data_IF_449103466237
#
_entry.id   IF_449103466237
#
_cell.length_a   1.000
_cell.length_b   1.000
_cell.length_c   1.000
_cell.angle_alpha   90.00
_cell.angle_beta   90.00
_cell.angle_gamma   90.00
#
_symmetry.space_group_name_H-M   'P 1'
#
loop_
_entity.id
_entity.type
_entity.pdbx_description
1 polymer ?
#
# COMPACT_ATOMS: atom_id res chain seq x y z
N UNK A 1 -6.87 -16.70 22.24
CA UNK A 1 -8.24 -17.01 21.21
C UNK A 1 -7.94 -17.98 20.05
N UNK A 2 -8.24 -19.12 20.41
CA UNK A 2 -8.91 -19.81 19.57
C UNK A 2 -9.74 -19.24 18.55
N UNK A 3 -10.27 -19.72 17.40
CA UNK A 3 -11.73 -18.67 16.81
C UNK A 3 -12.23 -20.24 16.78
N UNK A 4 -13.62 -19.65 17.47
CA UNK A 4 -14.24 -20.60 18.19
C UNK A 4 -15.83 -20.57 17.39
N UNK A 5 -15.78 -19.48 16.15
CA UNK A 5 -16.96 -18.98 15.68
C UNK A 5 -16.54 -17.85 14.13
N UNK A 6 -17.05 -18.25 13.04
CA UNK A 6 -16.94 -17.90 11.54
C UNK A 6 -17.97 -17.27 11.12
N UNK A 7 -18.77 -16.52 10.38
CA UNK A 7 -19.09 -15.84 9.55
C UNK A 7 -19.36 -16.75 8.12
N UNK A 8 -20.29 -16.59 7.15
CA UNK A 8 -20.00 -17.11 5.96
C UNK A 8 -19.05 -16.51 5.45
N UNK A 9 -18.91 -15.08 5.23
CA UNK A 9 -17.78 -13.99 4.52
C UNK A 9 -16.48 -14.74 4.48
N UNK A 10 -15.88 -15.43 5.30
CA UNK A 10 -14.54 -15.67 5.74
C UNK A 10 -14.23 -16.52 4.55
N UNK A 11 -15.41 -17.12 3.89
CA UNK A 11 -15.09 -17.94 2.31
C UNK A 11 -14.70 -17.65 1.49
N UNK A 12 -15.83 -16.31 1.49
CA UNK A 12 -15.64 -15.16 0.22
C UNK A 12 -14.04 -14.54 0.36
N UNK A 13 -14.15 -13.94 1.83
CA UNK A 13 -12.35 -13.09 1.65
C UNK A 13 -11.42 -13.95 1.94
N UNK A 14 -11.10 -14.79 2.70
CA UNK A 14 -10.40 -15.83 2.74
C UNK A 14 -9.93 -17.49 1.96
N UNK A 15 -10.87 -17.36 1.55
CA UNK A 15 -11.40 -18.84 0.54
C UNK A 15 -11.31 -20.23 1.55
N UNK A 16 -11.05 -20.06 3.19
CA UNK A 16 -11.10 -20.94 3.76
C UNK A 16 -12.56 -21.52 4.38
N UNK A 17 -12.90 -22.78 4.23
CA UNK A 17 -14.44 -23.21 4.73
C UNK A 17 -13.95 -23.31 6.63
N UNK A 18 -15.34 -23.25 7.17
CA UNK A 18 -15.49 -22.63 8.49
C UNK A 18 -14.68 -24.11 9.33
N UNK A 19 -14.97 -25.37 8.75
CA UNK A 19 -13.65 -26.54 9.62
C UNK A 19 -12.60 -26.12 9.23
N UNK A 20 -11.72 -25.86 8.74
CA UNK A 20 -10.60 -25.70 8.39
C UNK A 20 -10.02 -24.20 9.58
N UNK A 21 -10.85 -23.46 9.56
CA UNK A 21 -10.55 -22.25 10.67
C UNK A 21 -11.18 -22.63 12.46
N UNK A 22 -11.56 -23.10 12.67
CA UNK A 22 -12.28 -23.36 13.64
C UNK A 22 -11.16 -24.28 14.45
N UNK A 23 -11.00 -23.48 15.57
CA UNK A 23 -9.86 -24.01 16.74
C UNK A 23 -8.75 -23.45 16.28
N UNK A 24 -8.55 -23.38 15.39
CA UNK A 24 -6.90 -22.68 14.80
C UNK A 24 -6.54 -21.04 15.57
N UNK A 25 -5.82 -20.62 15.54
CA UNK A 25 -5.35 -19.27 15.75
C UNK A 25 -5.48 -18.42 14.94
N UNK A 26 -5.94 -17.18 15.13
CA UNK A 26 -5.67 -16.04 14.41
C UNK A 26 -4.91 -15.97 13.46
N UNK A 27 -3.52 -15.77 14.31
CA UNK A 27 -2.44 -16.33 14.23
C UNK A 27 -2.03 -16.69 12.96
N UNK A 28 -2.28 -18.55 13.02
CA UNK A 28 -2.04 -18.79 11.66
C UNK A 28 -1.95 -18.73 10.35
N UNK A 29 -2.91 -17.53 9.93
CA UNK A 29 -3.76 -17.11 8.95
C UNK A 29 -2.38 -15.50 8.49
N UNK A 30 -1.72 -14.97 9.65
CA UNK A 30 -1.09 -13.58 9.45
C UNK A 30 0.12 -14.25 8.35
N UNK A 31 0.51 -12.81 8.02
CA UNK A 31 1.70 -12.88 6.79
C UNK A 31 2.15 -12.36 8.48
N UNK A 32 3.96 -12.61 7.61
CA UNK A 32 5.22 -12.99 8.29
C UNK A 32 5.51 -10.99 8.79
N UNK A 33 4.64 -10.18 8.05
CA UNK A 33 4.72 -9.07 7.63
C UNK A 33 3.64 -8.51 8.96
N UNK A 34 2.62 -8.79 9.20
CA UNK A 34 1.41 -8.57 10.07
C UNK A 34 1.63 -9.00 11.36
N UNK A 35 2.64 -9.91 11.16
CA UNK A 35 2.98 -10.21 12.84
C UNK A 35 4.23 -9.62 13.72
N UNK A 36 3.99 -8.25 13.24
CA UNK A 36 5.07 -7.04 13.57
C UNK A 36 4.19 -6.82 15.83
N UNK A 37 5.30 -6.58 16.06
CA UNK A 37 4.92 -6.72 17.96
C UNK A 37 3.90 -5.74 17.95
N UNK A 38 3.23 -4.98 17.52
CA UNK A 38 2.12 -4.64 17.45
C UNK A 38 0.43 -5.57 18.06
N UNK A 39 0.61 -6.60 17.04
CA UNK A 39 -0.65 -7.26 17.04
C UNK A 39 -0.43 -8.13 18.78
N UNK A 40 0.81 -8.72 18.73
CA UNK A 40 0.97 -9.25 20.19
C UNK A 40 0.77 -8.38 21.53
N UNK A 41 0.96 -7.16 21.19
CA UNK A 41 0.85 -6.05 22.26
C UNK A 41 -0.75 -5.61 22.88
N UNK A 42 -1.57 -5.41 21.32
CA UNK A 42 -2.76 -5.75 21.49
C UNK A 42 -3.77 -6.72 21.82
N UNK A 43 -3.26 -8.14 21.71
CA UNK A 43 -3.57 -8.83 21.88
C UNK A 43 -4.03 -9.32 23.25
N UNK A 44 -2.77 -8.77 24.18
CA UNK A 44 -2.14 -8.60 25.39
C UNK A 44 -3.27 -7.51 26.01
N UNK A 45 -3.44 -6.46 25.85
CA UNK A 45 -4.07 -5.49 26.02
C UNK A 45 -5.70 -5.56 26.38
N UNK A 46 -6.11 -7.01 25.29
CA UNK A 46 -7.44 -7.46 25.15
C UNK A 46 -7.67 -8.23 26.26
N UNK A 47 -6.96 -8.88 26.86
CA UNK A 47 -6.62 -9.65 27.88
C UNK A 47 -7.07 -8.76 29.15
N UNK A 48 -5.94 -7.87 29.38
CA UNK A 48 -6.46 -6.83 30.57
C UNK A 48 -7.90 -6.38 30.54
N UNK A 49 -8.44 -6.56 28.94
CA UNK A 49 -10.23 -6.09 29.56
C UNK A 49 -10.44 -4.83 28.97
N UNK A 50 -8.82 -4.41 28.13
CA UNK A 50 -9.22 -2.95 27.32
C UNK A 50 -9.82 -3.70 25.84
N UNK A 51 -10.71 -2.62 25.43
CA UNK A 51 -11.52 -2.95 23.65
C UNK A 51 -11.21 -1.81 23.18
N UNK A 52 -12.38 -1.72 21.75
CA UNK A 52 -11.83 -0.66 20.64
C UNK A 52 -10.48 -0.21 19.71
N UNK A 53 -10.37 -1.87 19.61
CA UNK A 53 -8.96 -1.62 18.75
C UNK A 53 -9.26 -1.88 17.37
N UNK A 54 -8.78 -0.93 16.37
CA UNK A 54 -8.62 -0.87 14.93
C UNK A 54 -7.49 -0.80 14.29
N UNK A 55 -7.26 -2.35 13.93
CA UNK A 55 -6.13 -1.61 13.29
C UNK A 55 -5.82 -2.98 11.92
N UNK A 56 -5.04 -2.54 10.94
CA UNK A 56 -5.10 -3.23 9.37
C UNK A 56 -4.06 -3.93 9.80
N UNK A 57 -4.20 -5.63 8.40
CA UNK A 57 -3.65 -6.52 8.88
C UNK A 57 -3.47 -7.23 7.88
N UNK A 58 -2.36 -7.99 7.24
CA UNK A 58 -2.16 -8.65 6.00
C UNK A 58 -2.58 -10.32 6.43
N UNK A 59 -3.40 -10.80 5.59
CA UNK A 59 -3.73 -12.27 5.80
C UNK A 59 -3.54 -13.34 4.67
N UNK A 60 -2.82 -14.63 4.96
CA UNK A 60 -3.00 -15.12 3.80
C UNK A 60 -4.36 -15.74 3.38
N UNK A 61 -4.69 -16.12 2.00
CA UNK A 61 -5.88 -16.58 1.44
C UNK A 61 -5.98 -17.57 0.31
N UNK A 62 -6.87 -18.79 0.56
CA UNK A 62 -6.24 -19.88 -0.55
C UNK A 62 -7.01 -19.01 -1.51
N UNK A 63 -5.67 -19.74 -2.78
CA UNK A 63 -6.46 -18.79 -4.22
C UNK A 63 -7.60 -20.34 -4.54
N UNK A 64 -8.33 -20.13 -5.12
CA UNK A 64 -9.45 -21.64 -5.44
C UNK A 64 -8.95 -22.05 -7.11
N UNK A 65 -7.68 -22.97 -6.83
CA UNK A 65 -7.61 -23.33 -8.46
C UNK A 65 -8.93 -24.55 -8.19
N UNK A 66 -9.76 -24.64 -8.57
CA UNK A 66 -10.87 -25.60 -8.57
C UNK A 66 -10.60 -26.76 -9.11
N UNK A 67 -9.85 -27.79 -8.32
CA UNK A 67 -9.71 -28.97 -8.70
C UNK A 67 -11.49 -30.09 -8.37
N UNK A 68 -12.01 -30.40 -8.83
CA UNK A 68 -13.38 -30.72 -8.70
C UNK A 68 -13.37 -32.13 -7.90
N UNK A 69 -14.14 -32.02 -6.99
CA UNK A 69 -15.31 -33.51 -6.88
C UNK A 69 -14.64 -34.01 -5.49
N UNK A 70 -15.75 -33.76 -4.54
CA UNK A 70 -16.42 -34.50 -3.34
C UNK A 70 -17.51 -34.03 -3.37
N UNK A 71 -18.54 -35.10 -3.26
CA UNK A 71 -20.23 -35.08 -2.99
C UNK A 71 -20.81 -34.21 -1.81
N UNK A 72 -22.25 -33.81 -2.47
CA UNK A 72 -23.28 -33.12 -1.66
C UNK A 72 -23.97 -34.74 -0.65
N UNK A 73 -23.42 -34.15 0.54
CA UNK A 73 -24.60 -34.44 2.07
C UNK A 73 -24.93 -33.44 2.92
N UNK A 74 -25.75 -32.74 2.82
CA UNK A 74 -26.69 -32.75 4.27
C UNK A 74 -25.83 -31.69 4.98
N UNK A 75 -26.31 -30.52 5.59
CA UNK A 75 -27.33 -30.27 6.44
C UNK A 75 -27.27 -28.38 7.10
N UNK A 76 -28.65 -28.86 6.71
CA UNK A 76 -29.30 -27.06 7.09
C UNK A 76 -28.78 -26.85 8.57
N UNK A 77 -28.39 -25.48 9.31
CA UNK A 77 -28.84 -25.47 10.69
C UNK A 77 -28.30 -23.62 10.62
N UNK A 78 -29.25 -22.69 10.23
CA UNK A 78 -29.17 -21.48 10.95
C UNK A 78 -28.36 -21.06 12.68
N UNK A 79 -27.63 -21.01 13.05
CA UNK A 79 -27.16 -20.58 14.46
C UNK A 79 -26.76 -19.14 14.25
N UNK A 80 -27.89 -18.54 14.66
CA UNK A 80 -27.82 -17.28 14.69
C UNK A 80 -27.30 -16.82 16.15
N UNK A 81 -26.48 -15.55 16.26
CA UNK A 81 -25.34 -14.85 16.94
C UNK A 81 -25.77 -15.23 18.62
N UNK A 82 -26.96 -15.10 18.72
CA UNK A 82 -27.96 -15.10 19.75
C UNK A 82 -28.21 -16.44 20.70
N UNK A 83 -27.97 -17.25 19.87
CA UNK A 83 -28.67 -18.40 20.00
C UNK A 83 -26.94 -19.27 20.58
N UNK A 84 -25.93 -18.50 20.46
CA UNK A 84 -24.62 -19.10 20.53
C UNK A 84 -24.26 -18.60 22.34
N UNK A 85 -24.37 -17.45 22.45
CA UNK A 85 -24.75 -17.12 23.82
C UNK A 85 -25.68 -17.71 24.94
N UNK A 86 -26.52 -18.08 24.26
CA UNK A 86 -26.94 -18.88 25.12
C UNK A 86 -26.76 -20.38 25.46
N UNK A 87 -26.08 -21.01 25.02
CA UNK A 87 -25.35 -22.47 24.42
C UNK A 87 -23.56 -22.52 25.28
N UNK A 88 -23.26 -21.13 25.31
CA UNK A 88 -21.96 -21.48 25.88
C UNK A 88 -21.93 -21.24 27.83
N UNK A 89 -23.39 -21.09 27.92
CA UNK A 89 -24.13 -21.26 29.79
C UNK A 89 -24.37 -22.33 29.76
N UNK A 90 -24.02 -23.43 29.76
CA UNK A 90 -24.65 -25.04 29.66
C UNK A 90 -23.67 -25.91 29.94
N UNK A 91 -22.98 -26.60 28.91
CA UNK A 91 -22.43 -27.76 28.65
C UNK A 91 -20.81 -27.44 28.56
N UNK A 92 -20.22 -27.52 29.71
CA UNK A 92 -18.63 -27.67 30.17
C UNK A 92 -18.73 -29.90 29.94
N UNK A 93 -18.30 -29.94 29.09
CA UNK A 93 -17.89 -31.72 28.68
C UNK A 93 -18.26 -32.31 27.42
N UNK A 94 -16.96 -31.66 26.85
CA UNK A 94 -16.12 -32.65 25.88
C UNK A 94 -15.56 -32.13 24.77
N UNK A 95 -14.18 -32.46 24.97
CA UNK A 95 -12.70 -32.05 24.53
C UNK A 95 -12.53 -33.54 23.27
N UNK A 96 -13.33 -33.10 22.29
CA UNK A 96 -12.44 -34.34 21.13
C UNK A 96 -11.34 -33.94 20.86
N UNK A 97 -9.70 -34.65 21.41
CA UNK A 97 -8.54 -34.51 21.01
C UNK A 97 -8.46 -34.45 18.84
N UNK A 98 -7.97 -33.32 18.48
CA UNK A 98 -7.54 -33.63 17.32
C UNK A 98 -5.82 -33.97 17.31
N UNK A 99 -5.46 -34.93 16.35
CA UNK A 99 -4.07 -35.32 16.33
C UNK A 99 -3.01 -34.16 16.01
N UNK A 100 -1.80 -34.22 16.05
CA UNK A 100 -0.94 -32.75 16.58
C UNK A 100 0.16 -32.86 15.38
N UNK A 101 -0.06 -32.77 14.44
CA UNK A 101 1.00 -33.25 12.19
C UNK A 101 0.30 -32.52 11.90
N UNK A 102 0.23 -31.05 12.00
CA UNK A 102 0.40 -30.66 10.43
C UNK A 102 1.22 -28.75 10.95
N UNK A 103 2.17 -28.85 10.67
CA UNK A 103 3.36 -28.12 10.60
C UNK A 103 3.91 -27.19 9.33
N UNK A 104 4.15 -28.70 8.22
CA UNK A 104 5.31 -28.60 6.98
C UNK A 104 4.29 -28.53 5.84
N UNK A 105 3.06 -28.86 5.62
CA UNK A 105 2.09 -28.77 4.42
C UNK A 105 2.04 -27.67 3.91
N UNK A 106 1.60 -26.01 4.79
CA UNK A 106 1.04 -25.16 4.46
C UNK A 106 1.37 -24.23 3.42
N UNK A 107 2.94 -23.72 2.97
CA UNK A 107 3.40 -22.77 2.12
C UNK A 107 3.40 -22.99 0.39
N UNK A 108 2.55 -24.04 0.19
CA UNK A 108 2.63 -24.35 -1.30
C UNK A 108 1.24 -23.87 -1.89
N UNK A 109 -0.08 -24.04 -0.17
CA UNK A 109 -1.72 -24.29 -1.18
C UNK A 109 -2.15 -22.78 -0.91
N UNK A 110 -0.99 -21.77 -0.69
CA UNK A 110 -1.90 -20.25 -0.31
C UNK A 110 -1.58 -19.45 -1.66
N UNK A 111 -2.37 -19.03 -2.40
CA UNK A 111 -2.53 -18.69 -3.30
C UNK A 111 -2.40 -16.84 -3.27
N UNK A 112 -3.41 -15.75 -2.60
CA UNK A 112 -3.05 -14.89 -2.20
C UNK A 112 -3.12 -13.98 -0.97
N UNK A 113 -2.47 -12.40 -0.73
CA UNK A 113 -2.50 -12.09 0.15
C UNK A 113 -4.31 -11.16 0.04
N UNK A 114 -4.45 -11.18 1.19
CA UNK A 114 -5.53 -9.88 1.82
C UNK A 114 -5.23 -9.20 2.82
N UNK A 115 -5.53 -7.56 2.07
CA UNK A 115 -5.14 -6.83 3.24
C UNK A 115 -6.59 -6.49 4.10
N UNK A 116 -6.99 -6.37 5.35
CA UNK A 116 -8.23 -6.16 5.90
C UNK A 116 -7.80 -4.93 7.15
N UNK A 117 -9.20 -4.25 7.68
CA UNK A 117 -8.88 -3.90 8.43
C UNK A 117 -10.11 -4.52 9.34
N UNK A 118 -9.42 -5.02 10.76
CA UNK A 118 -9.71 -5.38 11.80
C UNK A 118 -10.62 -4.95 12.76
N UNK A 119 -11.91 -4.83 13.54
CA UNK A 119 -12.06 -4.05 14.78
C UNK A 119 -12.35 -5.56 15.96
N UNK A 120 -11.69 -4.98 16.68
CA UNK A 120 -12.06 -6.21 17.62
C UNK A 120 -12.85 -5.73 19.37
N UNK A 121 -13.53 -6.48 19.88
CA UNK A 121 -14.07 -6.08 20.72
C UNK A 121 -14.64 -7.12 21.83
N UNK A 122 -14.51 -6.83 22.99
CA UNK A 122 -14.22 -7.88 24.01
C UNK A 122 -15.67 -8.04 24.84
N UNK A 123 -16.24 -9.66 25.03
CA UNK A 123 -17.23 -9.87 25.55
C UNK A 123 -17.39 -10.23 26.52
N UNK A 124 -17.86 -9.51 27.20
CA UNK A 124 -17.96 -9.92 29.03
C UNK A 124 -19.07 -10.45 29.16
N UNK A 125 -19.27 -11.30 30.84
CA UNK A 125 -20.30 -12.17 31.65
C UNK A 125 -19.38 -11.54 32.88
N UNK A 126 -20.66 -11.04 33.79
CA UNK A 126 -20.16 -10.02 34.72
C UNK A 126 -18.67 -9.40 34.52
N UNK A 127 -17.97 -9.78 35.34
CA UNK A 127 -16.58 -9.55 35.48
C UNK A 127 -15.65 -10.35 35.24
N UNK A 128 -15.56 -11.16 34.31
CA UNK A 128 -15.04 -12.23 33.40
C UNK A 128 -15.59 -12.00 31.80
N UNK A 129 -14.26 -11.80 31.05
CA UNK A 129 -13.95 -11.63 29.59
C UNK A 129 -14.62 -13.10 29.57
N UNK A 130 -15.10 -13.48 28.14
CA UNK A 130 -15.53 -15.13 27.85
C UNK A 130 -15.37 -14.94 26.59
N UNK A 131 -15.24 -13.87 25.59
CA UNK A 131 -14.83 -14.09 24.13
C UNK A 131 -14.40 -12.99 23.55
N UNK A 132 -14.27 -12.54 22.64
CA UNK A 132 -13.36 -11.77 21.90
C UNK A 132 -14.17 -11.44 20.25
N UNK A 133 -14.80 -10.84 20.01
CA UNK A 133 -15.45 -10.51 18.19
C UNK A 133 -14.71 -9.94 17.77
N UNK A 134 -14.00 -10.61 16.55
CA UNK A 134 -13.55 -9.34 15.57
C UNK A 134 -14.66 -9.36 14.14
N UNK A 135 -14.38 -8.12 13.84
CA UNK A 135 -15.09 -7.94 12.84
C UNK A 135 -13.73 -7.14 11.70
N UNK A 136 -13.99 -8.12 10.33
CA UNK A 136 -12.97 -7.66 8.97
C UNK A 136 -13.63 -7.51 7.91
N UNK A 137 -12.94 -6.15 7.67
CA UNK A 137 -13.14 -6.05 6.35
C UNK A 137 -12.36 -6.03 5.34
N UNK A 138 -12.72 -6.25 4.14
CA UNK A 138 -11.48 -6.73 3.22
C UNK A 138 -11.21 -4.92 2.64
N UNK A 139 -9.88 -4.58 2.37
CA UNK A 139 -9.86 -2.91 2.47
C UNK A 139 -8.86 -2.84 0.94
N UNK A 140 -8.23 -4.85 0.37
CA UNK A 140 -7.55 -4.68 -0.87
C UNK A 140 -7.34 -4.34 -1.89
N UNK A 141 -8.77 -4.16 -2.30
CA UNK A 141 -9.00 -2.87 -3.86
C UNK A 141 -8.99 -1.55 -3.07
N UNK A 142 -9.09 -1.33 -2.25
CA UNK A 142 -9.65 0.12 -1.51
C UNK A 142 -7.68 0.47 -1.22
N UNK A 143 -7.12 0.24 -0.78
CA UNK A 143 -5.26 0.23 -0.89
C UNK A 143 -4.55 0.00 -2.03
N UNK A 144 -5.04 -0.98 -3.31
CA UNK A 144 -4.80 -1.27 -4.21
C UNK A 144 -5.16 -0.02 -5.48
N UNK A 145 -6.18 0.61 -5.75
CA UNK A 145 -6.83 2.14 -5.75
C UNK A 145 -5.97 3.29 -4.84
N UNK A 146 -5.73 3.16 -4.05
CA UNK A 146 -5.18 4.51 -2.92
C UNK A 146 -3.63 4.46 -3.63
N UNK A 147 -3.01 3.48 -3.71
CA UNK A 147 -1.58 3.18 -4.74
C UNK A 147 -1.48 3.65 -5.68
N UNK A 148 -2.30 3.37 -6.31
CA UNK A 148 -3.01 3.50 -8.06
C UNK A 148 -2.35 5.21 -8.11
N UNK A 149 -3.56 5.55 -7.36
CA UNK A 149 -3.91 7.00 -7.12
C UNK A 149 -2.16 7.65 -7.16
N UNK A 150 -1.85 7.40 -6.28
CA UNK A 150 -0.25 7.75 -5.52
C UNK A 150 0.48 7.45 -6.39
N UNK A 151 0.35 6.60 -7.10
CA UNK A 151 1.53 6.15 -8.32
C UNK A 151 1.68 7.22 -9.48
N UNK A 152 -0.09 7.15 -9.70
CA UNK A 152 -0.67 7.95 -10.87
C UNK A 152 -0.02 9.73 -10.70
N UNK A 153 0.01 10.08 -8.91
CA UNK A 153 -0.03 11.75 -8.75
C UNK A 153 1.36 11.48 -9.14
N UNK A 154 2.24 10.95 -8.38
CA UNK A 154 3.83 10.84 -8.55
C UNK A 154 4.57 10.81 -10.12
N UNK A 155 3.98 9.66 -10.99
CA UNK A 155 4.02 9.79 -12.33
C UNK A 155 3.69 11.49 -13.11
N UNK A 156 2.56 11.75 -12.90
CA UNK A 156 2.35 13.31 -13.31
C UNK A 156 3.23 14.30 -12.97
N UNK A 157 3.66 14.93 -11.54
CA UNK A 157 4.58 15.07 -11.35
C UNK A 157 6.25 14.90 -11.67
N UNK A 158 6.46 13.77 -12.03
CA UNK A 158 7.62 13.55 -12.68
C UNK A 158 7.49 14.07 -14.28
N UNK A 159 6.03 13.93 -15.21
CA UNK A 159 6.08 14.42 -16.35
C UNK A 159 5.88 16.12 -16.14
N UNK A 160 5.75 16.57 -15.42
CA UNK A 160 5.78 18.13 -15.32
C UNK A 160 7.27 18.64 -14.92
N UNK A 161 7.64 17.76 -14.40
CA UNK A 161 9.42 17.95 -14.17
C UNK A 161 9.99 17.79 -14.72
N UNK A 162 9.43 16.81 -16.07
CA UNK A 162 10.53 16.72 -17.05
C UNK A 162 10.72 17.73 -18.20
N UNK A 163 8.82 18.29 -18.23
CA UNK A 163 8.53 19.55 -19.33
C UNK A 163 8.94 20.67 -18.93
N UNK A 164 9.22 21.30 -17.33
CA UNK A 164 9.77 22.20 -17.12
C UNK A 164 11.56 21.75 -17.65
N UNK A 165 12.24 21.03 -16.69
CA UNK A 165 13.36 20.91 -17.07
C UNK A 165 13.82 20.74 -18.54
N UNK A 166 13.20 20.47 -19.76
CA UNK A 166 13.14 20.28 -20.61
C UNK A 166 13.43 21.97 -21.47
N UNK A 167 11.97 22.42 -21.31
CA UNK A 167 12.16 23.73 -21.87
C UNK A 167 13.06 25.03 -20.95
N UNK A 168 13.52 24.61 -19.73
CA UNK A 168 14.33 25.56 -19.28
C UNK A 168 16.14 25.08 -19.58
N UNK A 169 16.00 24.02 -20.20
CA UNK A 169 17.56 23.24 -20.96
C UNK A 169 17.34 23.72 -22.68
N UNK A 170 16.31 23.81 -22.73
CA UNK A 170 15.90 24.25 -24.41
C UNK A 170 16.71 25.88 -24.47
N UNK A 171 15.86 26.81 -23.70
CA UNK A 171 16.24 28.01 -24.19
C UNK A 171 17.62 28.41 -24.12
N UNK A 172 18.75 28.01 -23.71
CA UNK A 172 20.37 28.36 -23.52
C UNK A 172 20.49 27.50 -24.66
N UNK A 173 20.62 26.62 -25.26
CA UNK A 173 20.90 25.33 -26.11
C UNK A 173 20.31 26.02 -27.53
N UNK A 174 19.17 26.55 -27.35
CA UNK A 174 19.05 27.57 -28.91
C UNK A 174 19.73 28.45 -29.13
N UNK A 175 20.25 29.01 -27.84
CA UNK A 175 20.78 30.50 -28.13
C UNK A 175 21.89 29.74 -28.91
N UNK A 176 22.72 28.83 -27.73
CA UNK A 176 24.24 28.51 -28.66
C UNK A 176 23.96 28.11 -29.81
N UNK A 177 22.94 26.93 -30.13
CA UNK A 177 23.18 26.48 -31.46
C UNK A 177 22.90 27.95 -32.70
N UNK A 178 22.18 28.62 -32.28
CA UNK A 178 22.02 29.92 -32.76
C UNK A 178 23.67 30.54 -33.26
N UNK A 179 23.86 31.12 -32.14
CA UNK A 179 25.04 31.69 -32.33
C UNK A 179 26.10 30.97 -32.78
N UNK A 180 26.50 29.82 -32.66
CA UNK A 180 27.61 28.45 -34.03
C UNK A 180 26.87 28.62 -35.19
N UNK A 181 25.92 29.29 -35.20
CA UNK A 181 25.32 29.08 -36.93
C UNK A 181 25.61 30.60 -36.91
N UNK A 182 25.60 31.40 -36.63
CA UNK A 182 25.90 32.76 -36.92
C UNK A 182 27.60 33.03 -37.09
N UNK A 183 28.77 32.06 -36.14
CA UNK A 183 29.79 32.27 -36.54
C UNK A 183 30.60 31.04 -37.46
N UNK A 184 29.58 30.37 -37.99
CA UNK A 184 29.72 29.49 -39.03
C UNK A 184 29.38 29.91 -40.44
N UNK A 185 28.66 31.33 -40.64
CA UNK A 185 28.06 31.96 -41.33
C UNK A 185 29.55 33.41 -42.12
N UNK A 186 30.11 32.78 -41.26
CA UNK A 186 31.61 34.31 -41.32
C UNK A 186 31.28 35.87 -41.87
N UNK A 187 29.75 36.32 -40.73
CA UNK A 187 29.11 37.40 -40.51
C UNK A 187 29.96 38.71 -39.66
N UNK A 188 31.09 38.12 -39.80
CA UNK A 188 31.69 38.64 -38.81
C UNK A 188 33.02 39.68 -39.44
N UNK A 189 32.58 41.00 -39.12
CA UNK A 189 33.31 41.96 -39.51
C UNK A 189 34.67 42.26 -38.54
N UNK A 190 34.58 41.54 -37.34
CA UNK A 190 35.83 42.05 -36.67
C UNK A 190 36.42 40.92 -35.45
N UNK A 191 37.48 40.57 -35.41
CA UNK A 191 37.52 39.49 -33.83
C UNK A 191 36.89 40.09 -32.70
N UNK A 192 36.62 41.26 -32.37
CA UNK A 192 35.86 41.78 -31.52
C UNK A 192 34.06 40.87 -31.57
N UNK A 193 33.31 41.04 -32.20
CA UNK A 193 32.58 40.15 -32.75
C UNK A 193 32.67 38.62 -32.68
N UNK A 194 33.24 37.88 -32.81
CA UNK A 194 33.94 36.00 -32.60
C UNK A 194 33.22 36.31 -31.25
N UNK A 195 34.20 37.10 -30.57
CA UNK A 195 34.89 37.43 -29.05
C UNK A 195 33.27 37.13 -28.29
N UNK A 196 32.44 38.44 -28.86
CA UNK A 196 31.12 38.26 -28.16
C UNK A 196 30.10 37.49 -28.43
N UNK A 197 30.27 36.32 -30.14
CA UNK A 197 29.54 35.47 -29.76
C UNK A 197 30.15 34.08 -28.93
N UNK A 198 31.54 34.30 -28.70
CA UNK A 198 32.10 33.10 -28.00
C UNK A 198 31.28 33.24 -26.77
N UNK A 199 31.44 34.59 -26.09
CA UNK A 199 31.24 34.95 -24.73
C UNK A 199 29.67 34.65 -23.94
N UNK A 200 28.26 34.58 -25.56
CA UNK A 200 27.13 34.20 -25.35
C UNK A 200 27.18 32.66 -25.18
N UNK A 201 28.14 31.99 -25.90
CA UNK A 201 28.09 30.89 -25.84
C UNK A 201 28.07 30.05 -24.25
N UNK A 202 29.48 30.68 -23.55
CA UNK A 202 29.63 30.17 -22.36
C UNK A 202 28.30 30.85 -21.83
N UNK A 203 28.23 31.78 -21.46
CA UNK A 203 27.43 32.25 -20.24
C UNK A 203 25.87 31.40 -20.24
N UNK A 204 25.59 31.07 -22.20
CA UNK A 204 24.48 30.02 -22.10
C UNK A 204 24.94 28.63 -21.61
N UNK A 205 26.41 28.44 -21.76
CA UNK A 205 26.47 27.03 -21.09
C UNK A 205 26.77 27.18 -19.26
N UNK A 206 27.04 27.85 -19.02
CA UNK A 206 27.11 28.29 -17.77
C UNK A 206 25.91 27.97 -16.88
N UNK A 207 24.63 28.85 -17.70
CA UNK A 207 23.10 28.99 -17.15
C UNK A 207 22.93 27.64 -17.08
N UNK A 208 23.28 26.42 -18.14
CA UNK A 208 22.09 25.12 -18.15
C UNK A 208 23.11 24.68 -17.29
N UNK A 209 24.79 24.68 -16.78
CA UNK A 209 25.03 23.87 -15.72
C UNK A 209 24.56 24.20 -14.76
N UNK A 210 24.12 25.46 -13.91
CA UNK A 210 23.39 25.80 -12.84
C UNK A 210 21.81 25.69 -13.13
N UNK A 211 21.05 25.53 -13.86
CA UNK A 211 20.11 24.78 -13.97
C UNK A 211 20.00 23.39 -14.25
N UNK A 212 21.42 22.55 -14.12
CA UNK A 212 21.00 20.95 -14.06
C UNK A 212 21.28 20.82 -12.46
N UNK A 213 22.41 21.68 -11.59
CA UNK A 213 22.99 21.94 -10.49
C UNK A 213 21.45 21.99 -9.58
N UNK A 214 20.82 22.87 -9.56
CA UNK A 214 19.33 23.00 -9.13
C UNK A 214 18.25 22.09 -9.74
N UNK A 215 18.22 21.42 -10.36
CA UNK A 215 17.42 20.24 -10.73
C UNK A 215 17.61 18.90 -9.60
N UNK A 216 19.14 18.75 -9.75
CA UNK A 216 20.20 17.82 -9.59
C UNK A 216 19.84 17.57 -7.39
N UNK A 217 19.63 18.86 -7.00
CA UNK A 217 18.90 19.62 -5.61
C UNK A 217 17.30 19.24 -5.30
N UNK A 218 16.62 19.10 -6.59
CA UNK A 218 15.24 18.69 -5.99
C UNK A 218 15.22 17.83 -4.77
N UNK A 219 14.59 18.20 -3.77
CA UNK A 219 13.96 17.02 -2.69
C UNK A 219 12.60 16.76 -2.30
N UNK A 220 11.70 17.52 -2.94
CA UNK A 220 10.29 18.28 -2.84
C UNK A 220 9.92 18.76 -3.64
N UNK A 221 8.58 18.16 -4.48
CA UNK A 221 7.63 18.75 -5.25
C UNK A 221 6.76 20.00 -4.76
N UNK A 222 6.59 21.28 -5.24
CA UNK A 222 6.10 21.92 -5.60
C UNK A 222 5.86 22.78 -7.05
N UNK A 223 4.17 23.17 -7.25
CA UNK A 223 4.16 23.70 -8.21
C UNK A 223 3.74 25.00 -8.64
N UNK A 224 3.74 25.92 -9.17
CA UNK A 224 2.71 27.17 -10.19
C UNK A 224 2.61 26.64 -11.56
N UNK A 225 0.74 27.52 -11.57
CA UNK A 225 0.09 27.55 -12.19
C UNK A 225 0.83 27.81 -13.57
N UNK A 226 0.75 27.14 -14.13
CA UNK A 226 0.75 27.21 -15.91
C UNK A 226 -0.33 27.46 -16.87
N UNK A 227 0.16 28.17 -18.11
CA UNK A 227 -0.62 28.34 -19.17
C UNK A 227 -1.44 27.33 -19.41
N UNK A 228 -2.80 27.66 -19.49
CA UNK A 228 -4.05 26.40 -20.34
C UNK A 228 -4.48 25.94 -18.79
N UNK A 229 -4.74 25.97 -18.11
CA UNK A 229 -5.11 25.25 -16.86
C UNK A 229 -4.06 24.19 -16.43
N UNK A 230 -3.00 23.74 -17.01
CA UNK A 230 -1.88 23.12 -16.36
C UNK A 230 -0.77 23.49 -15.22
N UNK A 231 -0.63 22.75 -14.43
CA UNK A 231 0.79 23.13 -13.46
C UNK A 231 2.07 22.61 -14.05
N UNK A 232 3.23 23.45 -13.36
CA UNK A 232 4.42 23.36 -13.59
C UNK A 232 4.76 22.89 -12.49
N UNK A 233 6.27 22.43 -12.53
CA UNK A 233 7.04 22.32 -10.68
C UNK A 233 7.83 23.60 -10.89
N UNK A 234 7.32 24.02 -9.85
CA UNK A 234 8.55 25.35 -9.45
C UNK A 234 9.78 24.69 -8.96
N UNK A 235 10.88 24.86 -9.82
CA UNK A 235 12.45 24.45 -9.38
C UNK A 235 13.08 25.06 -8.45
N UNK A 236 12.75 26.29 -8.08
CA UNK A 236 13.69 27.50 -7.55
C UNK A 236 12.80 26.73 -5.66
N UNK A 237 11.45 26.89 -5.90
CA UNK A 237 10.76 25.98 -4.20
C UNK A 237 10.75 24.98 -4.20
N UNK A 238 11.05 23.84 -5.22
CA UNK A 238 11.47 22.77 -4.65
C UNK A 238 12.71 22.10 -4.26
N UNK A 239 13.83 22.91 -4.51
CA UNK A 239 15.15 23.18 -3.88
C UNK A 239 15.90 23.53 -2.89
N UNK A 240 14.96 24.39 -2.54
CA UNK A 240 15.33 25.07 -1.18
C UNK A 240 14.94 23.83 0.22
N UNK A 241 15.86 23.83 0.66
CA UNK A 241 15.62 22.70 1.87
C UNK A 241 16.37 24.18 3.10
#
# INVERSE_FOLDING_TARGET
GKIVFVNKSVKTILGYNKEEILGKRLEDFLTDHSFNKEFGEIQKQIHEGKDGFLFECEFWAKDFKIEKRISEKGLAETQTFEGLVEFFGKDRRKSKVVPEHIKERRKKDIGRRVQLEISESVIWEGNRIIAIQCIARDITERKRLEEKARESEKNQALVEMAGATAHELNQPLTIILATIEILKKNKHESLKDIEKELELIYRSSERMAMIIKKISKITHYETKPYVSGANIIDIERSSDG
#
